data_IF_025182335197
#
_entry.id   IF_025182335197
#
_cell.length_a   1.000
_cell.length_b   1.000
_cell.length_c   1.000
_cell.angle_alpha   90.00
_cell.angle_beta   90.00
_cell.angle_gamma   90.00
#
_symmetry.space_group_name_H-M   'P 1'
#
loop_
_entity.id
_entity.type
_entity.pdbx_description
1 polymer ?
#
# COMPACT_ATOMS: atom_id res chain seq x y z
N UNK A 1 -18.33 12.39 -17.42
CA UNK A 1 -17.92 11.95 -16.64
C UNK A 1 -16.51 12.90 -16.76
N UNK A 2 -15.60 13.37 -15.45
CA UNK A 2 -13.91 13.57 -16.31
C UNK A 2 -13.20 12.52 -15.95
N UNK A 3 -12.37 11.90 -16.62
CA UNK A 3 -11.30 11.14 -16.43
C UNK A 3 -10.38 11.70 -15.47
N UNK A 4 -10.06 10.81 -14.51
CA UNK A 4 -8.85 11.11 -13.93
C UNK A 4 -7.55 10.98 -14.58
N UNK A 5 -6.59 11.60 -14.63
CA UNK A 5 -5.42 12.33 -15.03
C UNK A 5 -4.41 11.57 -13.55
N UNK A 6 -3.72 10.57 -13.94
CA UNK A 6 -2.32 9.62 -13.42
C UNK A 6 -1.61 9.42 -14.12
N UNK A 7 -0.45 9.48 -13.05
CA UNK A 7 1.32 9.02 -14.05
C UNK A 7 0.97 7.60 -13.66
N UNK A 8 1.56 6.76 -14.62
CA UNK A 8 1.33 5.64 -15.09
C UNK A 8 3.21 5.29 -14.69
N UNK A 9 4.04 4.30 -14.04
CA UNK A 9 4.93 3.52 -13.86
C UNK A 9 5.09 2.73 -14.01
N UNK A 10 6.41 2.11 -14.86
CA UNK A 10 6.58 0.76 -15.38
C UNK A 10 7.18 0.21 -13.87
N UNK A 11 7.21 -1.39 -13.65
CA UNK A 11 7.73 -1.78 -12.92
C UNK A 11 8.73 -2.60 -12.89
N UNK A 12 8.86 -2.19 -14.51
CA UNK A 12 10.39 -3.08 -14.98
C UNK A 12 11.02 -2.10 -15.59
N UNK A 13 12.63 -1.80 -14.71
CA UNK A 13 13.70 -0.91 -15.01
C UNK A 13 14.06 -1.10 -16.28
N UNK A 14 14.24 0.24 -17.04
CA UNK A 14 14.44 0.06 -18.17
C UNK A 14 13.53 -0.06 -19.22
N UNK A 15 12.23 -0.25 -18.85
CA UNK A 15 11.43 -0.86 -20.03
C UNK A 15 10.36 0.37 -19.43
N UNK A 16 9.48 0.82 -20.32
CA UNK A 16 8.62 2.20 -20.92
C UNK A 16 7.16 1.05 -20.38
N UNK A 17 6.30 1.35 -19.90
CA UNK A 17 4.92 1.25 -19.88
C UNK A 17 4.27 0.91 -21.12
N UNK A 18 4.30 1.43 -21.94
CA UNK A 18 3.66 0.93 -23.46
C UNK A 18 4.93 -0.36 -24.33
N UNK A 19 6.37 -0.41 -23.55
CA UNK A 19 7.29 -1.18 -24.14
C UNK A 19 6.47 -2.96 -23.17
N UNK A 20 6.33 -2.71 -22.06
CA UNK A 20 5.71 -3.74 -21.23
C UNK A 20 4.55 -4.15 -21.41
N UNK A 21 4.09 -3.12 -21.52
CA UNK A 21 2.13 -3.58 -22.29
C UNK A 21 2.22 -4.84 -23.34
N UNK A 22 2.97 -4.23 -24.35
CA UNK A 22 3.24 -5.60 -25.69
C UNK A 22 3.24 -6.44 -25.42
N UNK A 23 4.13 -7.08 -24.08
CA UNK A 23 4.86 -8.29 -24.12
C UNK A 23 3.73 -8.96 -23.01
N UNK A 24 2.66 -8.29 -22.17
CA UNK A 24 2.22 -8.86 -21.33
C UNK A 24 1.38 -10.42 -21.73
N UNK A 25 1.10 -11.63 -21.23
CA UNK A 25 0.31 -12.72 -21.52
C UNK A 25 -0.93 -11.90 -21.46
N UNK A 26 -1.98 -12.64 -22.06
CA UNK A 26 -3.76 -12.28 -22.09
C UNK A 26 -3.97 -12.12 -21.05
N UNK A 27 -3.70 -12.98 -19.69
CA UNK A 27 -4.35 -12.78 -18.65
C UNK A 27 -4.05 -11.89 -17.97
N UNK A 28 -2.56 -11.46 -17.57
CA UNK A 28 -2.30 -10.18 -17.33
C UNK A 28 -2.91 -8.87 -18.29
N UNK A 29 -2.50 -8.65 -19.33
CA UNK A 29 -4.14 -7.39 -20.15
C UNK A 29 -4.79 -7.37 -19.55
N UNK A 30 -5.65 -8.37 -19.70
CA UNK A 30 -6.92 -8.22 -19.26
C UNK A 30 -6.72 -7.84 -17.90
N UNK A 31 -6.44 -8.26 -16.97
CA UNK A 31 -6.32 -7.30 -15.51
C UNK A 31 -6.21 -6.48 -15.49
N UNK A 32 -4.61 -5.63 -16.59
CA UNK A 32 -4.20 -4.85 -16.24
C UNK A 32 -5.25 -3.20 -16.86
N UNK A 33 -6.20 -4.40 -18.04
CA UNK A 33 -7.56 -3.34 -18.77
C UNK A 33 -8.12 -2.96 -17.54
N UNK A 34 -8.85 -3.98 -16.68
CA UNK A 34 -9.66 -3.62 -15.25
C UNK A 34 -9.00 -2.37 -14.46
N UNK A 35 -7.33 -2.51 -14.11
CA UNK A 35 -7.08 -1.72 -13.36
C UNK A 35 -7.22 -0.37 -13.97
N UNK A 36 -6.53 -0.21 -15.27
CA UNK A 36 -6.54 0.86 -15.80
C UNK A 36 -8.09 1.72 -15.79
N UNK A 37 -8.95 0.86 -16.07
CA UNK A 37 -10.26 1.06 -16.19
C UNK A 37 -11.16 2.02 -14.81
N UNK A 38 -10.38 1.24 -13.84
CA UNK A 38 -10.37 1.93 -12.79
C UNK A 38 -9.96 2.91 -12.50
N UNK A 39 -8.82 3.20 -12.48
CA UNK A 39 -7.87 4.10 -12.62
C UNK A 39 -8.87 5.59 -12.90
N UNK A 40 -8.72 5.25 -14.22
CA UNK A 40 -9.37 6.56 -15.41
C UNK A 40 -10.61 6.97 -14.57
N UNK A 41 -11.57 6.43 -13.72
CA UNK A 41 -12.64 6.26 -12.99
C UNK A 41 -12.81 7.03 -12.10
N UNK A 42 -11.54 7.21 -10.97
CA UNK A 42 -11.48 7.35 -10.05
C UNK A 42 -12.24 6.15 -8.85
N UNK A 43 -12.09 5.16 -9.05
CA UNK A 43 -12.90 3.86 -8.76
C UNK A 43 -12.07 2.96 -8.31
N UNK A 44 -10.27 3.32 -7.66
CA UNK A 44 -9.46 2.57 -7.16
C UNK A 44 -10.13 2.50 -5.89
N UNK A 45 -9.92 1.64 -4.95
CA UNK A 45 -10.47 1.31 -3.51
C UNK A 45 -9.64 1.99 -2.86
N UNK A 46 -10.11 3.15 -1.79
CA UNK A 46 -9.58 3.59 -1.04
C UNK A 46 -9.32 2.94 0.59
N UNK A 47 -7.79 2.36 0.92
CA UNK A 47 -7.31 1.96 2.17
C UNK A 47 -8.52 2.48 3.27
N UNK A 48 -8.92 3.84 3.62
CA UNK A 48 -9.53 4.29 4.79
C UNK A 48 -11.36 3.72 4.66
N UNK A 49 -11.63 3.49 3.53
CA UNK A 49 -13.13 2.84 3.09
C UNK A 49 -13.05 1.65 4.28
N UNK A 50 -12.30 0.74 4.43
CA UNK A 50 -12.32 -0.37 5.11
C UNK A 50 -11.66 -0.36 6.10
N UNK A 51 -10.78 0.58 6.59
CA UNK A 51 -9.79 1.06 7.89
C UNK A 51 -10.63 0.64 9.00
N UNK A 52 -10.26 -0.74 10.20
CA UNK A 52 -9.56 -0.50 10.83
C UNK A 52 -9.06 0.26 11.57
N UNK A 53 -9.74 0.94 12.45
CA UNK A 53 -9.00 2.34 13.00
C UNK A 53 -8.74 2.31 14.79
N UNK A 54 -7.90 1.57 15.40
CA UNK A 54 -8.06 1.20 16.92
C UNK A 54 -6.56 2.42 17.40
N UNK A 55 -6.37 3.18 16.32
CA UNK A 55 -4.34 3.87 16.62
C UNK A 55 -5.49 5.41 17.65
N UNK A 56 -4.15 5.53 18.10
CA UNK A 56 -4.44 6.75 18.80
C UNK A 56 -3.51 7.60 18.68
N UNK A 57 -2.51 7.31 17.74
CA UNK A 57 -1.70 7.69 16.99
C UNK A 57 -2.34 9.10 15.91
N UNK A 58 -1.89 10.50 16.30
CA UNK A 58 -2.59 11.38 14.88
C UNK A 58 -4.32 11.48 15.38
N UNK A 59 -4.90 12.37 14.12
CA UNK A 59 -6.36 12.31 14.16
C UNK A 59 -7.45 10.98 13.21
N UNK A 60 -7.53 10.17 13.58
CA UNK A 60 -8.75 9.37 12.76
C UNK A 60 -8.96 10.31 11.23
N UNK A 61 -9.15 11.53 11.29
CA UNK A 61 -9.27 12.10 9.79
C UNK A 61 -7.76 12.54 9.46
N UNK A 62 -6.89 12.39 9.77
CA UNK A 62 -5.35 12.68 9.51
C UNK A 62 -4.81 11.39 8.43
N UNK A 63 -5.17 10.33 9.47
CA UNK A 63 -4.88 8.54 9.64
C UNK A 63 -5.13 8.32 8.14
N UNK A 64 -6.72 8.37 7.85
CA UNK A 64 -7.40 8.25 6.93
C UNK A 64 -6.82 9.26 5.50
N UNK A 65 -6.74 10.27 5.29
CA UNK A 65 -6.17 11.45 4.44
C UNK A 65 -4.35 10.29 4.29
N UNK A 66 -3.76 9.98 5.48
CA UNK A 66 -2.32 9.77 4.98
C UNK A 66 -2.53 8.31 3.93
N UNK A 67 -2.92 7.54 4.50
CA UNK A 67 -3.25 6.13 4.13
C UNK A 67 -3.57 6.09 2.70
N UNK A 68 -4.83 7.18 2.48
CA UNK A 68 -5.03 7.50 0.95
C UNK A 68 -4.16 7.89 0.27
N UNK A 69 -3.55 8.71 0.61
CA UNK A 69 -2.53 9.57 -0.13
C UNK A 69 -1.24 9.09 -0.49
N UNK A 70 -0.92 7.60 0.68
CA UNK A 70 -0.09 6.94 0.07
C UNK A 70 -0.02 5.87 -0.93
N UNK A 71 -1.29 5.21 -0.15
CA UNK A 71 -1.87 4.32 -1.55
C UNK A 71 -2.64 4.91 -2.69
N UNK A 72 -3.01 6.41 -3.05
CA UNK A 72 -2.95 6.54 -4.11
C UNK A 72 -1.58 6.75 -5.21
N UNK A 73 -0.06 7.21 -4.61
CA UNK A 73 0.91 7.06 -5.22
C UNK A 73 1.39 5.78 -5.48
N UNK A 74 1.09 4.71 -4.59
CA UNK A 74 1.60 3.21 -5.07
C UNK A 74 0.63 3.00 -6.17
N UNK A 75 -0.28 3.37 -6.38
CA UNK A 75 -1.02 2.83 -7.24
C UNK A 75 -0.99 3.68 -8.79
N UNK A 76 -0.32 4.90 -8.51
CA UNK A 76 0.79 5.17 -9.99
C UNK A 76 1.28 3.56 -10.75
N UNK A 77 1.81 2.55 -10.10
CA UNK A 77 2.64 1.63 -10.66
C UNK A 77 1.68 1.05 -11.34
N UNK A 78 2.07 -0.32 -12.32
CA UNK A 78 1.01 -0.14 -13.45
C UNK A 78 0.02 -1.29 -13.19
N UNK A 79 0.07 -2.20 -12.38
CA UNK A 79 -0.38 -3.09 -11.81
C UNK A 79 -1.37 -3.18 -10.79
N UNK A 80 -0.87 -1.86 -9.99
CA UNK A 80 -1.56 -1.27 -8.90
C UNK A 80 -1.07 -1.69 -7.32
N UNK A 81 -1.56 -2.01 -5.76
CA UNK A 81 -1.05 -1.64 -4.56
C UNK A 81 -1.03 -2.89 -4.67
N UNK A 82 -1.45 -4.08 -5.13
CA UNK A 82 -1.53 -5.53 -4.73
C UNK A 82 -0.20 -6.33 -4.61
N UNK A 83 1.07 -5.65 -5.00
CA UNK A 83 2.24 -6.00 -5.65
C UNK A 83 3.00 -5.33 -4.70
N UNK A 84 2.92 -4.02 -3.83
CA UNK A 84 3.18 -3.07 -3.03
C UNK A 84 3.57 -3.13 -1.90
N UNK A 85 3.34 -3.88 -1.00
CA UNK A 85 3.27 -4.31 0.27
C UNK A 85 4.32 -3.13 0.87
N UNK A 86 5.28 -3.73 0.44
CA UNK A 86 7.01 -3.05 1.11
C UNK A 86 7.18 -1.01 0.43
N UNK A 87 7.03 -0.98 -0.96
CA UNK A 87 6.98 0.61 -0.99
C UNK A 87 5.60 1.22 0.01
N UNK A 88 4.76 0.47 0.02
CA UNK A 88 3.69 0.68 0.81
C UNK A 88 4.00 1.42 2.34
N UNK A 89 4.65 0.31 2.79
CA UNK A 89 4.87 0.13 4.11
C UNK A 89 6.50 1.30 4.43
N UNK A 90 7.39 1.13 3.72
CA UNK A 90 8.69 2.24 3.42
C UNK A 90 7.83 3.61 3.29
N UNK A 91 6.70 4.12 2.62
CA UNK A 91 6.84 5.58 2.47
C UNK A 91 5.70 5.63 3.62
N UNK A 92 4.59 4.51 4.23
CA UNK A 92 4.52 5.37 5.77
C UNK A 92 5.21 5.46 6.91
N UNK A 93 6.09 4.34 6.68
CA UNK A 93 7.26 5.00 7.73
C UNK A 93 8.15 6.21 7.53
N UNK A 94 8.82 6.35 6.35
CA UNK A 94 9.22 7.66 6.31
C UNK A 94 8.14 9.18 6.87
N UNK A 95 7.19 8.82 6.28
CA UNK A 95 6.01 9.43 6.79
C UNK A 95 5.75 9.51 8.25
N UNK A 96 5.59 8.71 9.57
CA UNK A 96 5.64 8.67 10.10
C UNK A 96 6.16 9.60 10.92
N UNK A 97 8.08 9.12 10.03
CA UNK A 97 9.02 9.67 10.64
C UNK A 97 9.15 11.06 10.58
N UNK A 98 8.96 11.34 9.82
CA UNK A 98 9.07 13.08 9.33
C UNK A 98 7.57 13.95 9.85
N UNK A 99 6.91 13.10 11.14
CA UNK A 99 5.85 13.50 11.98
C UNK A 99 6.15 13.30 13.28
N UNK A 100 7.38 12.97 13.54
CA UNK A 100 7.91 13.09 14.53
C UNK A 100 7.95 11.63 15.55
N UNK A 101 7.24 10.78 14.84
CA UNK A 101 7.41 9.45 15.77
C UNK A 101 8.31 8.39 15.09
N UNK A 102 8.67 7.50 15.92
CA UNK A 102 9.83 6.26 16.15
C UNK A 102 8.50 4.93 15.16
N UNK A 103 9.10 4.91 13.40
CA UNK A 103 8.58 4.01 13.43
C UNK A 103 9.31 3.27 12.63
N UNK A 104 8.97 1.94 12.24
CA UNK A 104 9.78 0.84 10.87
C UNK A 104 8.77 0.29 10.25
N UNK A 105 9.37 0.27 8.97
CA UNK A 105 8.82 -0.58 8.23
C UNK A 105 9.41 -2.25 8.01
N UNK A 106 8.74 -2.63 8.23
CA UNK A 106 8.72 -4.63 8.55
C UNK A 106 8.59 -5.14 7.87
N UNK A 107 9.19 -6.32 6.64
CA UNK A 107 9.39 -7.49 6.30
C UNK A 107 9.01 -8.96 6.88
N UNK A 108 7.78 -9.64 6.01
CA UNK A 108 7.81 -11.05 6.84
C UNK A 108 6.77 -11.15 6.35
N UNK A 109 5.98 -12.61 7.14
CA UNK A 109 5.41 -13.18 6.56
C UNK A 109 3.61 -12.94 7.34
N UNK A 110 2.68 -13.08 6.64
CA UNK A 110 1.39 -12.84 7.12
C UNK A 110 0.79 -14.37 7.16
N UNK A 111 0.46 -14.97 8.11
CA UNK A 111 -0.43 -16.12 7.45
C UNK A 111 -1.81 -15.59 7.77
N UNK A 112 -3.10 -16.07 6.75
CA UNK A 112 -4.12 -16.07 6.71
C UNK A 112 -4.67 -17.11 7.69
N UNK A 113 -5.89 -16.87 8.29
CA UNK A 113 -7.06 -17.88 8.57
C UNK A 113 -7.44 -19.21 7.85
N UNK A 114 -7.19 -18.99 6.60
CA UNK A 114 -7.46 -19.59 5.67
C UNK A 114 -5.94 -20.82 5.41
N UNK A 115 -5.24 -20.82 6.44
CA UNK A 115 -3.79 -21.29 6.08
C UNK A 115 -2.81 -20.81 4.72
N UNK A 116 -2.99 -19.52 4.12
CA UNK A 116 -2.85 -19.13 3.65
C UNK A 116 -1.56 -18.28 4.00
N UNK A 117 -0.16 -18.37 3.42
CA UNK A 117 0.95 -17.47 3.41
C UNK A 117 1.95 -16.64 2.47
N UNK A 118 2.04 -15.90 2.92
CA UNK A 118 2.03 -14.00 2.24
C UNK A 118 3.17 -13.42 2.70
N UNK A 119 4.08 -13.47 1.54
CA UNK A 119 5.24 -12.19 2.24
C UNK A 119 4.73 -10.92 2.00
N UNK A 120 4.91 -10.38 3.01
CA UNK A 120 4.04 -9.07 3.33
C UNK A 120 4.71 -7.88 4.28
N UNK A 121 4.76 -6.82 3.69
CA UNK A 121 5.13 -6.00 4.82
C UNK A 121 4.22 -5.13 5.22
N UNK A 122 4.23 -4.27 6.78
CA UNK A 122 3.80 -3.26 7.45
C UNK A 122 4.42 -2.80 8.35
N UNK A 123 3.68 -1.67 8.95
CA UNK A 123 4.68 -0.78 9.99
C UNK A 123 4.34 -1.03 11.22
N UNK A 124 5.32 -0.59 12.19
CA UNK A 124 5.43 -0.57 13.86
C UNK A 124 5.49 0.48 13.98
N UNK A 125 4.95 1.09 14.85
CA UNK A 125 5.10 2.53 15.80
C UNK A 125 4.31 2.72 16.55
N UNK A 126 5.42 2.97 17.74
CA UNK A 126 4.98 3.05 19.16
C UNK A 126 4.06 1.87 19.50
N UNK A 127 4.30 0.74 19.44
CA UNK A 127 3.25 -0.37 19.70
C UNK A 127 2.17 -0.89 18.76
N UNK A 128 2.01 0.27 18.20
CA UNK A 128 0.66 0.54 17.27
C UNK A 128 1.11 -0.76 15.66
N UNK A 129 0.39 -1.31 15.25
CA UNK A 129 0.74 -1.93 13.73
C UNK A 129 -0.01 -1.61 12.73
N UNK A 130 0.12 -1.03 11.34
CA UNK A 130 -0.38 -0.73 10.45
C UNK A 130 0.18 -1.46 9.13
N UNK A 131 -1.12 -2.00 8.86
CA UNK A 131 -1.55 -3.02 7.80
C UNK A 131 -2.39 -1.98 6.70
N UNK A 132 -1.93 -1.50 5.75
CA UNK A 132 -3.07 -0.81 4.98
C UNK A 132 -3.37 -1.17 3.67
N UNK A 133 -2.37 -1.74 3.27
CA UNK A 133 -2.05 -2.61 1.92
C UNK A 133 -3.06 -3.71 1.55
N UNK A 134 -3.34 -4.44 3.40
CA UNK A 134 -4.01 -5.98 2.89
C UNK A 134 -5.05 -5.76 2.20
N UNK A 135 -6.06 -4.89 1.57
CA UNK A 135 -7.24 -4.46 1.26
C UNK A 135 -7.60 -5.07 0.02
N UNK A 136 -5.80 -4.82 -0.97
CA UNK A 136 -5.88 -4.41 -1.86
C UNK A 136 -5.39 -5.87 -2.43
N UNK A 137 -5.07 -7.15 -1.55
CA UNK A 137 -4.44 -7.94 -2.13
C UNK A 137 -5.64 -8.92 -2.44
N UNK A 138 -6.79 -9.29 -2.70
CA UNK A 138 -8.15 -9.51 -3.34
C UNK A 138 -7.35 -9.42 -4.57
N UNK A 139 -7.49 -8.19 -5.11
CA UNK A 139 -6.78 -8.11 -6.71
C UNK A 139 -5.59 -9.53 -7.21
N UNK A 140 -4.82 -9.52 -6.23
CA UNK A 140 -4.17 -10.63 -7.10
C UNK A 140 -4.11 -12.06 -7.12
N UNK A 141 -4.30 -12.70 -8.56
CA UNK A 141 -4.31 -13.70 -8.72
C UNK A 141 -3.91 -15.14 -7.68
N UNK A 142 -2.75 -14.71 -7.62
CA UNK A 142 -1.95 -15.81 -6.37
C UNK A 142 -3.12 -15.58 -5.10
N UNK A 143 -3.63 -14.57 -4.59
CA UNK A 143 -4.29 -14.94 -3.14
C UNK A 143 -6.13 -15.74 -3.80
N UNK A 144 -5.99 -16.84 -2.48
CA UNK A 144 -6.84 -17.88 -2.58
C UNK A 144 -8.28 -17.11 -2.12
N UNK A 145 -9.76 -17.28 -2.81
CA UNK A 145 -10.75 -16.57 -2.93
C UNK A 145 -11.36 -16.99 -1.43
N UNK A 146 -11.71 -15.42 -0.98
CA UNK A 146 -12.23 -15.78 0.30
C UNK A 146 -10.95 -15.23 1.69
N UNK A 147 -9.82 -15.21 1.01
CA UNK A 147 -9.04 -14.20 1.83
C UNK A 147 -9.56 -12.51 1.31
N UNK A 148 -10.31 -12.27 1.98
CA UNK A 148 -10.36 -10.95 2.35
C UNK A 148 -9.79 -9.90 3.49
N UNK A 149 -9.30 -9.41 4.14
CA UNK A 149 -8.65 -9.07 4.69
C UNK A 149 -8.43 -7.27 5.08
N UNK A 150 -9.16 -6.68 5.90
CA UNK A 150 -9.19 -5.23 6.24
C UNK A 150 -7.92 -4.45 6.11
N UNK A 151 -7.82 -3.57 5.87
CA UNK A 151 -6.80 -2.56 6.61
C UNK A 151 -6.95 -2.31 7.94
N UNK A 152 -6.08 -2.10 8.39
CA UNK A 152 -5.73 -1.82 9.91
C UNK A 152 -4.94 -1.14 10.16
N UNK A 153 -4.56 -0.38 11.30
CA UNK A 153 -4.13 0.75 12.11
C UNK A 153 -4.26 0.45 13.38
N UNK A 154 -3.33 0.59 14.23
CA UNK A 154 -4.17 0.39 15.60
C UNK A 154 -2.81 -0.10 16.54
N UNK A 155 -3.35 -0.73 17.62
CA UNK A 155 -2.78 -1.44 18.98
C UNK A 155 -2.12 -3.22 18.46
N UNK A 156 -1.38 -3.63 18.63
CA UNK A 156 -0.83 -5.19 18.20
C UNK A 156 -1.77 -5.84 18.69
N UNK A 157 -2.30 -5.52 20.19
CA UNK A 157 -3.08 -6.67 20.99
C UNK A 157 -4.52 -6.73 20.35
N UNK A 158 -4.99 -5.65 19.71
CA UNK A 158 -6.36 -5.90 18.65
C UNK A 158 -5.95 -6.29 17.20
N UNK A 159 -4.86 -6.45 16.86
CA UNK A 159 -4.87 -6.99 15.06
C UNK A 159 -6.47 -7.79 15.01
N UNK A 160 -6.60 -8.11 13.82
CA UNK A 160 -7.90 -8.99 13.73
C UNK A 160 -7.77 -10.23 13.66
N UNK A 161 -8.14 -11.04 13.79
CA UNK A 161 -8.17 -12.35 14.31
C UNK A 161 -7.75 -13.12 12.93
N UNK A 162 -8.02 -12.41 11.75
CA UNK A 162 -7.93 -12.78 10.18
C UNK A 162 -6.64 -13.30 9.53
N UNK A 163 -5.46 -12.74 10.12
CA UNK A 163 -4.07 -12.82 9.91
C UNK A 163 -3.45 -12.61 11.02
N UNK A 164 -2.09 -13.24 11.29
CA UNK A 164 -1.35 -13.11 12.17
C UNK A 164 0.34 -12.98 11.50
N UNK A 165 1.52 -12.00 12.12
CA UNK A 165 2.30 -11.63 11.30
C UNK A 165 3.30 -11.75 12.01
N UNK A 166 4.62 -12.86 11.32
CA UNK A 166 6.14 -13.43 11.74
C UNK A 166 7.36 -12.23 10.92
N UNK A 167 7.73 -11.80 11.75
CA UNK A 167 8.75 -10.85 10.85
C UNK A 167 10.31 -11.47 10.74
N UNK A 168 10.51 -11.65 9.34
CA UNK A 168 11.44 -11.60 8.99
C UNK A 168 12.83 -10.91 8.86
N UNK A 169 12.60 -9.79 8.15
CA UNK A 169 13.57 -8.59 8.29
C UNK A 169 13.17 -7.13 8.37
N UNK A 170 13.57 -6.41 8.78
CA UNK A 170 12.90 -4.52 9.25
C UNK A 170 13.73 -3.55 7.94
N UNK A 171 15.05 -4.62 7.81
CA UNK A 171 15.71 -4.03 6.47
C UNK A 171 15.18 -4.14 5.10
N UNK A 172 15.25 -2.36 4.22
CA UNK A 172 15.28 -1.99 2.98
C UNK A 172 15.75 -1.83 2.44
N UNK A 173 16.08 -2.34 0.46
CA UNK A 173 16.76 -1.80 0.01
C UNK A 173 16.26 -0.31 -0.85
N UNK A 174 17.19 0.38 -1.04
CA UNK A 174 16.55 1.53 -2.22
C UNK A 174 15.80 1.12 -2.83
N UNK A 175 15.04 1.76 -3.27
CA UNK A 175 13.80 1.70 -4.30
C UNK A 175 13.84 3.12 -4.74
N UNK A 176 13.93 3.38 -6.26
CA UNK A 176 14.15 4.21 -7.29
C UNK A 176 12.72 4.94 -6.89
N UNK A 177 11.41 4.33 -7.57
CA UNK A 177 10.03 4.94 -7.42
C UNK A 177 9.94 5.30 -6.19
N UNK A 178 10.20 4.85 -4.86
CA UNK A 178 10.41 5.24 -3.98
C UNK A 178 11.18 6.96 -3.66
N UNK A 179 12.21 6.94 -3.98
CA UNK A 179 12.99 8.09 -3.72
C UNK A 179 12.86 9.21 -4.79
N UNK A 180 12.67 8.73 -6.47
CA UNK A 180 12.83 9.94 -7.03
C UNK A 180 11.49 10.63 -7.53
N UNK A 181 10.06 9.87 -7.16
CA UNK A 181 8.90 9.58 -7.37
C UNK A 181 8.10 10.20 -6.18
N UNK A 182 8.04 8.81 -5.53
CA UNK A 182 6.87 9.76 -4.61
C UNK A 182 7.10 9.70 -2.90
N UNK A 183 8.68 9.62 -2.52
CA UNK A 183 8.73 10.73 -1.50
C UNK A 183 8.89 11.52 -1.66
N UNK A 184 9.78 12.54 -2.83
CA UNK A 184 9.45 14.11 -2.71
C UNK A 184 8.11 14.54 -2.39
N UNK A 185 7.72 13.75 -3.64
CA UNK A 185 5.50 14.46 -3.68
C UNK A 185 4.89 13.75 -2.35
N UNK A 186 5.22 13.03 -1.28
CA UNK A 186 4.89 12.72 -0.34
C UNK A 186 5.22 13.71 1.13
N UNK A 187 6.10 13.66 1.14
CA UNK A 187 6.98 14.82 1.68
C UNK A 187 6.56 16.59 1.68
N UNK A 188 6.24 16.97 0.55
CA UNK A 188 5.84 18.11 -0.07
C UNK A 188 4.18 17.99 0.83
N UNK A 189 3.31 17.03 0.11
CA UNK A 189 1.87 17.04 0.93
C UNK A 189 1.67 16.96 2.47
N UNK A 190 3.01 16.09 3.22
CA UNK A 190 3.10 16.08 4.67
C UNK A 190 3.47 17.69 5.46
N UNK A 191 4.35 18.23 4.27
CA UNK A 191 4.86 19.73 5.09
C UNK A 191 3.20 20.37 5.09
N UNK A 192 2.40 20.60 3.46
CA UNK A 192 0.67 21.12 3.82
C UNK A 192 -0.17 20.67 4.15
N UNK A 193 0.04 19.28 5.09
CA UNK A 193 -1.55 18.97 5.43
C UNK A 193 -0.28 18.16 6.79
N UNK A 194 -0.32 19.16 7.92
CA UNK A 194 0.45 18.72 9.24
C UNK A 194 -1.46 18.43 9.80
N UNK A 195 -1.20 17.33 10.55
CA UNK A 195 -1.93 17.00 11.66
C UNK A 195 -2.15 18.15 12.39
N UNK A 196 -3.64 18.77 12.53
CA UNK A 196 -4.40 19.92 13.49
C UNK A 196 -4.15 19.49 14.71
#
# INVERSE_FOLDING_TARGET
>A
MKKVKYREISPAVGITVKQLVKTLPPDLAAFLRKIRKQKRKGARPKPSSNLIDESKITTPEYRRKLIDKVCALIDERLFGRHEMCKQCAVLLERSLISLGYEAKAVIGIATYSSGFEWEHSWVVVQGEVIDVNADSMIENPHVPKGTNPRSYWGVADKLPSDRNFTVTTDEHEWDPDIEEYWWPELKDWLSRNKPK
#
